data_IF_106324696058
#
_entry.id   IF_106324696058
#
_cell.length_a   1.000
_cell.length_b   1.000
_cell.length_c   1.000
_cell.angle_alpha   90.00
_cell.angle_beta   90.00
_cell.angle_gamma   90.00
#
_symmetry.space_group_name_H-M   'P 1'
#
loop_
_entity.id
_entity.type
_entity.pdbx_description
1 polymer ?
#
# COMPACT_ATOMS: atom_id res chain seq x y z
N UNK A 1 16.68 0.05 3.46
CA UNK A 1 16.24 -1.32 4.14
C UNK A 1 17.40 -1.88 4.85
N UNK A 2 16.97 -2.32 6.19
CA UNK A 2 17.71 -3.54 6.71
C UNK A 2 17.47 -4.63 7.33
N UNK A 3 17.54 -5.99 7.77
CA UNK A 3 17.14 -6.65 8.76
C UNK A 3 16.55 -6.22 10.10
N UNK A 4 16.33 -6.83 10.55
CA UNK A 4 15.83 -6.48 11.76
C UNK A 4 15.57 -8.03 12.78
N UNK A 5 15.73 -7.67 14.53
CA UNK A 5 15.65 -9.32 15.07
C UNK A 5 14.33 -9.46 15.49
N UNK A 6 13.95 -10.80 15.42
CA UNK A 6 12.43 -11.84 15.71
C UNK A 6 11.80 -10.86 16.79
N UNK A 7 10.66 -10.83 15.78
CA UNK A 7 9.63 -10.11 17.04
C UNK A 7 9.82 -8.76 16.77
N UNK A 8 10.38 -7.99 16.54
CA UNK A 8 10.84 -6.38 15.92
C UNK A 8 9.35 -5.89 15.40
N UNK A 9 9.12 -6.44 14.52
CA UNK A 9 8.36 -5.83 13.16
C UNK A 9 8.79 -5.34 12.35
N UNK A 10 8.01 -4.48 11.70
CA UNK A 10 8.20 -3.20 10.46
C UNK A 10 8.70 -2.12 11.31
N UNK A 11 9.46 -1.43 11.87
CA UNK A 11 10.32 -0.22 11.98
C UNK A 11 10.50 0.84 10.65
N UNK A 12 10.23 2.14 10.77
CA UNK A 12 10.43 3.34 10.03
C UNK A 12 11.55 3.92 10.94
N UNK A 13 12.84 4.35 10.59
CA UNK A 13 13.54 5.22 11.10
C UNK A 13 13.52 6.24 10.46
N UNK A 14 13.38 7.50 11.19
CA UNK A 14 13.06 8.65 10.23
C UNK A 14 14.24 9.28 10.60
N UNK A 15 14.64 10.47 10.12
CA UNK A 15 15.88 11.22 9.58
C UNK A 15 16.88 11.55 11.12
N UNK A 16 16.29 11.93 12.13
CA UNK A 16 16.52 12.59 13.45
C UNK A 16 16.56 11.04 14.44
N UNK A 17 16.30 10.32 13.71
CA UNK A 17 16.71 8.56 14.38
C UNK A 17 15.54 7.84 14.87
N UNK A 18 14.32 8.74 15.31
CA UNK A 18 13.11 7.84 16.11
C UNK A 18 13.00 7.40 14.93
N UNK A 19 12.68 5.91 16.06
CA UNK A 19 11.43 4.78 15.29
C UNK A 19 10.17 4.86 15.54
N UNK A 20 9.32 4.23 14.30
CA UNK A 20 7.89 4.76 14.41
C UNK A 20 7.46 3.41 14.04
N UNK A 21 6.91 2.11 14.70
CA UNK A 21 6.26 1.12 14.35
C UNK A 21 5.26 0.94 13.51
N UNK A 22 5.61 -0.01 12.45
CA UNK A 22 4.50 0.38 10.88
C UNK A 22 3.23 -0.69 11.39
N UNK A 23 2.16 -0.06 12.84
CA UNK A 23 1.45 -0.77 13.38
C UNK A 23 0.21 -0.24 13.45
N UNK A 24 -1.28 -0.65 13.69
CA UNK A 24 -2.26 -0.07 13.39
C UNK A 24 -2.09 1.07 14.93
N UNK A 25 -1.59 0.67 15.89
CA UNK A 25 -1.73 1.47 16.98
C UNK A 25 -1.12 2.94 16.36
N UNK A 26 -0.23 3.04 15.49
CA UNK A 26 0.72 4.22 15.01
C UNK A 26 -0.14 4.54 13.46
N UNK A 27 -1.31 4.56 13.30
CA UNK A 27 -1.52 5.00 12.02
C UNK A 27 -2.31 6.52 12.65
N UNK A 28 -1.96 7.77 12.06
CA UNK A 28 -2.70 8.97 12.47
C UNK A 28 -3.45 9.57 11.75
N UNK A 29 -3.66 8.87 10.40
CA UNK A 29 -4.39 9.39 8.79
C UNK A 29 -4.32 8.85 7.79
N UNK A 30 -5.42 8.24 7.14
CA UNK A 30 -5.53 7.30 6.24
C UNK A 30 -5.96 8.17 4.84
N UNK A 31 -6.26 9.77 5.32
CA UNK A 31 -6.54 10.19 3.86
C UNK A 31 -5.59 10.14 2.59
N UNK A 32 -5.39 9.91 1.89
CA UNK A 32 -5.22 9.68 0.37
C UNK A 32 -3.52 8.59 0.70
N UNK A 33 -2.91 8.57 1.66
CA UNK A 33 -2.39 7.90 1.83
C UNK A 33 -2.11 7.45 3.58
N UNK A 34 -1.67 5.84 3.99
CA UNK A 34 -0.96 6.05 5.15
C UNK A 34 -0.04 6.49 5.67
N UNK A 35 -0.53 7.09 6.87
CA UNK A 35 0.31 7.51 7.64
C UNK A 35 0.60 7.44 8.98
N UNK A 36 1.93 6.98 9.58
CA UNK A 36 2.32 6.19 11.23
C UNK A 36 2.87 8.02 11.40
N UNK A 37 2.04 7.78 12.95
CA UNK A 37 3.02 9.09 13.72
C UNK A 37 3.25 8.48 14.81
N UNK A 38 4.46 8.89 15.31
CA UNK A 38 5.22 8.45 17.34
C UNK A 38 5.94 9.52 17.08
N UNK A 39 5.71 9.99 18.74
CA UNK A 39 7.08 10.92 19.51
C UNK A 39 7.42 12.28 18.41
N UNK A 40 6.00 13.04 18.15
CA UNK A 40 6.26 13.76 16.68
C UNK A 40 6.31 13.76 15.61
N UNK A 41 7.19 12.62 15.06
CA UNK A 41 7.25 12.39 13.91
C UNK A 41 6.29 11.63 13.18
N UNK A 42 6.15 12.03 11.87
CA UNK A 42 5.23 11.64 10.77
C UNK A 42 6.01 10.96 9.57
N UNK A 43 5.24 9.67 9.46
CA UNK A 43 5.83 8.48 8.06
C UNK A 43 4.73 8.38 7.04
N UNK A 44 4.92 9.26 5.52
CA UNK A 44 3.70 8.74 5.08
C UNK A 44 3.89 7.94 4.06
N UNK A 45 2.51 7.85 3.33
CA UNK A 45 2.79 7.16 2.31
C UNK A 45 3.75 5.44 2.06
N UNK A 46 3.07 4.70 3.07
CA UNK A 46 4.05 3.45 3.93
C UNK A 46 3.18 2.03 2.76
N UNK A 47 2.01 2.13 2.33
CA UNK A 47 1.50 1.11 1.84
C UNK A 47 1.99 0.37 0.50
N UNK A 48 2.61 0.66 -0.18
CA UNK A 48 3.30 -0.14 -0.83
C UNK A 48 4.29 -0.71 -0.48
N UNK A 49 5.19 -0.10 -0.01
CA UNK A 49 6.46 -0.99 1.28
C UNK A 49 5.63 -1.95 1.92
N UNK A 50 4.85 -1.39 2.32
CA UNK A 50 3.94 -2.38 3.55
C UNK A 50 3.16 -3.78 2.65
N UNK A 51 2.50 -3.24 1.54
CA UNK A 51 1.96 -4.28 0.95
C UNK A 51 3.12 -5.58 0.38
N UNK A 52 4.31 -4.71 -0.49
CA UNK A 52 5.13 -5.91 -0.56
C UNK A 52 5.76 -6.44 0.17
N UNK A 53 6.52 -6.19 1.50
CA UNK A 53 6.62 -6.71 2.35
C UNK A 53 5.95 -7.80 3.30
N UNK A 54 4.75 -7.84 3.13
CA UNK A 54 3.63 -8.40 3.53
C UNK A 54 3.68 -9.71 2.23
N UNK A 55 3.47 -9.58 1.55
CA UNK A 55 3.42 -10.32 0.41
C UNK A 55 4.40 -11.48 0.57
N UNK A 56 5.45 -10.79 0.67
CA UNK A 56 7.03 -11.06 0.69
C UNK A 56 6.96 -12.01 1.69
N UNK A 57 6.33 -12.28 2.97
CA UNK A 57 6.47 -12.43 3.99
C UNK A 57 7.70 -11.86 4.90
N UNK A 58 8.05 -10.69 4.86
CA UNK A 58 8.82 -10.42 5.32
C UNK A 58 8.11 -9.67 6.95
N UNK A 59 8.34 -9.68 8.24
CA UNK A 59 7.85 -9.65 9.11
C UNK A 59 9.00 -8.52 10.09
N UNK A 60 10.29 -8.58 10.12
CA UNK A 60 10.79 -7.99 10.69
C UNK A 60 11.74 -7.21 9.97
N UNK A 61 11.85 -5.33 9.58
CA UNK A 61 12.58 -4.98 8.86
C UNK A 61 12.63 -3.68 9.49
N UNK A 62 13.97 -3.01 9.36
CA UNK A 62 14.12 -1.30 9.48
C UNK A 62 14.02 -0.82 7.89
N UNK A 63 13.38 0.07 8.00
CA UNK A 63 13.30 1.05 6.81
C UNK A 63 14.11 2.69 7.38
N UNK A 64 14.88 2.90 6.76
CA UNK A 64 15.78 4.19 7.17
C UNK A 64 15.23 5.31 5.99
N UNK A 65 14.61 6.17 6.68
CA UNK A 65 14.36 7.50 5.54
C UNK A 65 14.90 8.71 5.79
N UNK A 66 15.28 9.40 4.36
CA UNK A 66 15.61 10.70 5.01
C UNK A 66 14.37 11.88 5.00
N UNK A 67 13.88 11.75 4.57
CA UNK A 67 12.17 12.15 4.88
C UNK A 67 11.53 11.90 5.41
N UNK A 68 10.17 12.60 5.54
CA UNK A 68 9.26 11.95 6.03
C UNK A 68 7.89 11.24 5.32
N UNK A 69 8.57 11.13 4.12
CA UNK A 69 7.46 10.11 3.60
C UNK A 69 8.26 9.07 2.26
N UNK A 70 7.63 7.82 2.48
CA UNK A 70 8.15 6.58 1.77
C UNK A 70 8.31 7.33 0.20
N UNK A 71 9.34 6.78 -0.94
CA UNK A 71 8.87 7.70 -2.07
C UNK A 71 8.13 6.88 -3.06
N UNK A 72 6.93 7.89 -3.73
CA UNK A 72 6.41 6.81 -4.69
C UNK A 72 6.96 5.85 -5.87
N UNK A 73 8.13 6.24 -6.14
CA UNK A 73 8.86 5.16 -7.47
C UNK A 73 8.11 5.58 -8.60
N UNK A 74 7.72 3.91 -8.92
CA UNK A 74 6.57 4.09 -9.98
C UNK A 74 5.00 4.05 -9.95
N UNK A 75 4.62 4.41 -8.32
CA UNK A 75 3.57 4.79 -7.87
C UNK A 75 2.93 2.93 -7.63
N UNK A 76 4.05 2.32 -7.40
CA UNK A 76 3.28 0.57 -7.37
C UNK A 76 3.96 -0.04 -6.20
N UNK A 77 3.77 -1.23 -5.83
CA UNK A 77 4.98 -2.03 -5.09
C UNK A 77 5.61 -2.89 -5.96
N UNK A 78 5.46 -2.77 -6.83
CA UNK A 78 5.83 -3.60 -8.10
C UNK A 78 7.72 -3.55 -8.00
N UNK A 79 8.15 -2.05 -7.95
CA UNK A 79 9.72 -1.40 -7.22
C UNK A 79 10.54 -2.12 -5.78
N UNK A 80 9.37 -1.88 -4.70
CA UNK A 80 9.59 -2.28 -3.57
C UNK A 80 9.92 -4.24 -3.56
N UNK A 81 8.79 -4.83 -4.35
CA UNK A 81 8.97 -6.16 -4.49
C UNK A 81 10.79 -6.46 -4.97
N UNK A 82 11.35 -5.89 -6.29
CA UNK A 82 12.62 -5.96 -6.45
C UNK A 82 13.61 -5.58 -5.65
N UNK A 83 13.45 -4.32 -5.11
CA UNK A 83 14.29 -4.09 -3.96
C UNK A 83 14.51 -5.29 -2.95
N UNK A 84 13.45 -5.58 -2.34
CA UNK A 84 13.24 -6.94 -1.23
C UNK A 84 13.85 -8.00 -2.14
N UNK A 85 13.61 -8.49 -3.16
CA UNK A 85 13.96 -9.45 -4.13
C UNK A 85 15.65 -9.37 -4.26
N UNK A 86 16.02 -8.60 -4.20
CA UNK A 86 17.63 -7.83 -4.52
C UNK A 86 18.64 -8.11 -3.79
N UNK A 87 18.04 -7.48 -2.30
CA UNK A 87 18.16 -8.11 -1.13
C UNK A 87 18.66 -9.23 0.09
N UNK A 88 17.48 -9.82 -0.59
CA UNK A 88 17.55 -11.42 -0.56
C UNK A 88 16.93 -11.14 0.99
N UNK A 89 16.26 -12.32 1.40
CA UNK A 89 15.95 -12.52 2.87
C UNK A 89 16.51 -13.54 4.14
N UNK A 90 16.59 -13.52 5.21
CA UNK A 90 17.42 -13.97 6.49
C UNK A 90 16.09 -14.69 6.92
N UNK A 91 15.43 -15.64 6.74
CA UNK A 91 14.86 -16.64 8.11
C UNK A 91 15.19 -16.69 9.74
N UNK A 92 14.25 -16.14 10.39
CA UNK A 92 15.05 -16.09 11.54
C UNK A 92 14.82 -17.54 12.37
N UNK A 93 15.02 -17.29 13.80
CA UNK A 93 14.75 -19.37 14.62
C UNK A 93 13.58 -18.96 15.41
N UNK A 94 12.67 -17.87 15.04
CA UNK A 94 11.11 -17.67 15.78
C UNK A 94 10.00 -18.11 14.95
N UNK A 95 9.13 -19.24 15.49
CA UNK A 95 8.42 -19.20 14.55
C UNK A 95 6.96 -17.88 14.43
N UNK A 96 6.37 -17.57 13.26
CA UNK A 96 5.40 -16.10 12.82
C UNK A 96 4.28 -16.97 13.74
N UNK A 97 3.68 -15.98 14.95
CA UNK A 97 2.52 -15.51 14.94
C UNK A 97 1.29 -15.37 14.37
N UNK A 98 0.75 -15.86 13.51
CA UNK A 98 -0.25 -15.42 12.71
C UNK A 98 -1.67 -15.20 13.75
N UNK A 99 -2.34 -14.13 12.96
CA UNK A 99 -3.72 -13.60 13.48
C UNK A 99 -4.80 -14.29 13.42
N UNK A 100 -5.49 -15.38 13.83
CA UNK A 100 -6.24 -16.42 13.67
C UNK A 100 -7.37 -15.74 13.69
N UNK A 101 -8.37 -15.52 12.05
CA UNK A 101 -9.70 -15.25 12.18
C UNK A 101 -10.41 -15.74 12.78
N UNK A 102 -10.99 -16.22 13.72
CA UNK A 102 -12.48 -17.71 14.23
C UNK A 102 -13.66 -17.20 13.78
N UNK A 103 -14.29 -15.81 13.46
CA UNK A 103 -15.44 -15.66 13.25
C UNK A 103 -15.54 -14.29 12.34
N UNK A 104 -16.57 -14.21 11.32
CA UNK A 104 -16.88 -13.06 10.49
C UNK A 104 -17.38 -11.82 11.26
N UNK A 105 -15.90 -11.11 11.26
CA UNK A 105 -16.14 -9.49 11.42
C UNK A 105 -16.36 -8.59 10.26
N UNK A 106 -17.59 -7.70 10.66
CA UNK A 106 -17.19 -6.33 9.45
C UNK A 106 -17.28 -5.33 10.26
N UNK A 107 -17.03 -4.33 9.67
CA UNK A 107 -16.85 -3.01 9.85
C UNK A 107 -17.56 -1.94 8.72
N UNK A 108 -17.74 -0.68 8.83
CA UNK A 108 -17.70 0.08 8.04
C UNK A 108 -19.59 0.57 8.09
N UNK A 109 -19.52 1.56 6.93
CA UNK A 109 -20.97 2.51 7.66
C UNK A 109 -21.09 2.81 5.73
N UNK A 110 -22.67 2.64 5.84
CA UNK A 110 -23.46 2.18 4.11
C UNK A 110 -23.28 1.69 3.57
N UNK A 111 -22.22 2.35 2.25
CA UNK A 111 -21.82 1.36 1.09
C UNK A 111 -20.48 1.30 1.20
N UNK A 112 -19.33 1.63 2.22
CA UNK A 112 -17.94 1.34 2.61
C UNK A 112 -18.45 0.66 3.74
N UNK A 113 -17.89 -0.40 3.45
CA UNK A 113 -17.42 -1.86 4.46
C UNK A 113 -16.45 -2.37 4.38
N UNK A 114 -15.88 -2.87 5.44
CA UNK A 114 -14.83 -4.43 5.08
C UNK A 114 -15.38 -5.64 5.86
N UNK A 115 -14.81 -6.70 5.59
CA UNK A 115 -15.29 -7.63 6.04
C UNK A 115 -14.25 -8.89 6.01
N UNK A 116 -13.85 -9.43 7.18
CA UNK A 116 -12.90 -10.54 7.13
C UNK A 116 -13.56 -11.63 7.82
N UNK A 117 -13.15 -12.84 7.21
CA UNK A 117 -13.94 -14.01 7.48
C UNK A 117 -12.95 -15.07 7.35
N UNK A 118 -13.07 -16.40 8.59
CA UNK A 118 -12.42 -17.50 8.55
C UNK A 118 -12.16 -18.45 6.92
N UNK A 119 -10.92 -18.15 6.74
CA UNK A 119 -10.47 -18.61 5.31
C UNK A 119 -9.24 -19.46 5.36
N UNK A 120 -8.94 -20.67 4.87
CA UNK A 120 -7.76 -21.53 4.64
C UNK A 120 -6.55 -20.58 4.65
N UNK A 121 -6.76 -20.03 3.18
CA UNK A 121 -5.94 -19.19 2.38
C UNK A 121 -6.50 -17.31 2.18
N UNK A 122 -5.45 -16.76 2.26
CA UNK A 122 -5.80 -15.19 2.18
C UNK A 122 -6.57 -15.01 0.44
N UNK A 123 -7.72 -14.44 0.72
CA UNK A 123 -8.63 -14.04 -0.45
C UNK A 123 -9.07 -12.53 -0.39
N UNK A 124 -8.73 -11.90 -1.03
CA UNK A 124 -9.34 -10.59 -1.17
C UNK A 124 -10.12 -9.80 -2.29
N UNK A 125 -11.70 -10.10 -1.75
CA UNK A 125 -12.22 -9.25 -2.66
C UNK A 125 -12.55 -8.01 -2.35
N UNK A 126 -12.57 -6.89 -3.91
CA UNK A 126 -12.32 -5.38 -3.83
C UNK A 126 -13.66 -5.64 -4.97
N UNK A 127 -14.37 -4.50 -4.12
CA UNK A 127 -15.07 -3.75 -4.95
C UNK A 127 -15.08 -2.39 -4.94
N UNK A 128 -14.63 -1.77 -6.13
CA UNK A 128 -14.76 -0.49 -6.44
C UNK A 128 -15.86 -0.05 -7.31
N UNK A 129 -16.51 1.02 -6.62
CA UNK A 129 -18.00 1.90 -7.29
C UNK A 129 -17.68 2.95 -7.41
N UNK A 130 -17.18 3.68 -8.80
CA UNK A 130 -16.51 5.27 -8.71
C UNK A 130 -18.10 5.49 -9.70
N UNK A 131 -18.80 7.08 -9.72
CA UNK A 131 -18.99 7.11 -10.58
C UNK A 131 -18.28 7.79 -11.60
N UNK A 132 -17.51 7.67 -11.77
CA UNK A 132 -16.50 8.65 -13.15
C UNK A 132 -16.58 7.69 -13.95
N UNK A 133 -16.88 8.31 -15.14
CA UNK A 133 -16.62 7.19 -16.91
C UNK A 133 -16.03 6.30 -16.48
N UNK A 134 -14.68 6.33 -16.49
CA UNK A 134 -13.50 5.80 -16.91
C UNK A 134 -12.74 4.82 -15.39
N UNK A 135 -13.32 5.28 -14.53
CA UNK A 135 -13.16 3.93 -13.04
C UNK A 135 -14.28 3.12 -13.06
N UNK A 136 -15.62 3.94 -13.53
CA UNK A 136 -16.64 2.99 -13.02
C UNK A 136 -16.86 2.13 -12.14
N UNK A 137 -17.28 0.86 -12.12
CA UNK A 137 -17.77 0.13 -11.40
C UNK A 137 -16.74 -1.79 -11.20
N UNK A 138 -15.74 -1.87 -10.72
CA UNK A 138 -14.66 -2.39 -11.44
C UNK A 138 -14.89 -3.57 -9.46
N UNK A 139 -14.78 -5.24 -9.78
CA UNK A 139 -14.66 -6.10 -9.09
C UNK A 139 -13.47 -7.05 -9.47
N UNK A 140 -12.67 -7.01 -8.26
CA UNK A 140 -11.62 -8.14 -8.21
C UNK A 140 -11.74 -8.98 -7.42
N UNK A 141 -11.10 -10.39 -7.48
CA UNK A 141 -11.23 -11.47 -6.35
C UNK A 141 -10.28 -12.68 -6.18
N UNK A 142 -9.34 -12.25 -5.73
CA UNK A 142 -7.81 -13.07 -5.89
C UNK A 142 -7.43 -13.98 -4.81
N UNK A 143 -7.33 -14.75 -4.67
CA UNK A 143 -6.19 -15.78 -4.23
C UNK A 143 -4.92 -15.13 -3.55
N UNK A 144 -4.50 -14.52 -2.69
CA UNK A 144 -3.65 -13.94 -2.28
C UNK A 144 -2.24 -14.68 -2.12
N UNK A 145 -1.50 -15.03 -2.78
CA UNK A 145 0.19 -15.28 -2.67
C UNK A 145 1.20 -14.86 -3.44
N UNK A 146 2.44 -15.10 -3.13
CA UNK A 146 3.32 -14.24 -3.02
C UNK A 146 3.81 -14.04 -4.91
N UNK A 147 3.05 -15.34 -5.60
CA UNK A 147 3.03 -15.26 -6.92
C UNK A 147 2.24 -14.14 -7.57
N UNK A 148 1.00 -14.41 -7.11
CA UNK A 148 -0.51 -13.47 -7.14
C UNK A 148 0.10 -12.00 -7.30
N UNK A 149 0.69 -11.80 -5.92
CA UNK A 149 0.54 -10.41 -5.88
C UNK A 149 1.87 -10.00 -6.40
N UNK A 150 2.98 -10.41 -6.72
CA UNK A 150 3.83 -10.25 -7.47
C UNK A 150 3.30 -9.64 -9.07
N UNK A 151 2.70 -10.97 -9.68
CA UNK A 151 2.43 -10.50 -11.21
C UNK A 151 1.20 -9.89 -11.72
N UNK A 152 0.09 -10.17 -10.66
CA UNK A 152 -1.37 -9.19 -10.87
C UNK A 152 -1.38 -7.79 -9.78
N UNK A 153 -0.94 -7.77 -8.29
CA UNK A 153 -1.41 -6.62 -7.58
C UNK A 153 0.03 -5.72 -8.05
N UNK A 154 1.37 -6.06 -7.54
CA UNK A 154 1.96 -5.31 -7.52
C UNK A 154 2.39 -4.53 -8.07
N UNK A 155 2.15 -4.87 -9.84
CA UNK A 155 2.48 -3.14 -10.61
C UNK A 155 1.17 -2.85 -10.79
N UNK A 156 -0.43 -2.54 -10.15
CA UNK A 156 -0.68 -1.73 -10.20
C UNK A 156 -0.65 -0.54 -9.64
N UNK A 157 -0.74 0.59 -10.60
CA UNK A 157 -0.69 2.01 -10.14
C UNK A 157 -1.72 2.54 -8.88
N UNK A 158 -0.69 3.68 -8.23
CA UNK A 158 -2.05 4.44 -7.75
C UNK A 158 -2.65 5.54 -8.87
N UNK A 159 -3.81 5.89 -8.32
CA UNK A 159 -4.06 7.26 -9.64
C UNK A 159 -4.76 8.21 -8.69
N UNK A 160 -4.86 9.34 -9.24
CA UNK A 160 -5.47 10.76 -9.26
C UNK A 160 -6.43 11.28 -9.84
N UNK A 161 -7.42 12.24 -10.02
CA UNK A 161 -7.96 12.54 -10.68
C UNK A 161 -7.41 13.81 -11.00
N UNK A 162 -7.16 14.08 -12.24
CA UNK A 162 -6.95 15.52 -13.06
C UNK A 162 -7.47 16.65 -12.58
N UNK A 163 -8.94 16.79 -12.17
CA UNK A 163 -9.39 18.03 -11.80
C UNK A 163 -9.46 18.01 -10.05
N UNK A 164 -8.86 17.25 -9.20
CA UNK A 164 -8.56 17.57 -7.98
C UNK A 164 -6.93 17.84 -7.96
N UNK A 165 -5.62 17.51 -8.71
CA UNK A 165 -4.51 17.97 -8.70
C UNK A 165 -4.55 19.56 -8.15
N UNK A 166 -4.87 20.14 -8.77
CA UNK A 166 -4.89 21.68 -7.91
C UNK A 166 -5.12 21.71 -7.03
N UNK A 167 -6.08 21.33 -6.38
CA UNK A 167 -6.45 21.59 -4.90
C UNK A 167 -5.04 20.59 -3.97
N UNK A 168 -5.06 19.75 -4.69
CA UNK A 168 -4.08 19.04 -3.69
C UNK A 168 -2.78 19.55 -3.74
N UNK A 169 -2.55 20.30 -4.77
CA UNK A 169 -1.35 21.05 -4.92
C UNK A 169 -0.94 22.45 -4.26
N UNK A 170 -2.28 22.78 -3.81
CA UNK A 170 -2.42 24.10 -2.95
C UNK A 170 -2.41 23.86 -1.60
N UNK A 171 -2.96 22.94 -1.47
CA UNK A 171 -2.63 21.86 0.02
C UNK A 171 -1.50 21.03 0.52
N UNK A 172 -0.46 21.42 -0.75
CA UNK A 172 0.86 21.02 -0.07
C UNK A 172 1.28 19.40 -0.70
N UNK A 173 0.10 18.34 -1.54
CA UNK A 173 0.09 17.28 -1.75
C UNK A 173 0.22 16.99 -2.97
N UNK A 174 0.45 15.82 -3.34
CA UNK A 174 1.04 15.22 -4.85
C UNK A 174 1.98 16.32 -5.28
N UNK A 175 2.97 16.82 -4.53
CA UNK A 175 3.88 17.59 -5.06
C UNK A 175 5.02 16.99 -6.09
N UNK A 176 5.31 15.69 -6.13
CA UNK A 176 6.33 14.64 -6.68
C UNK A 176 5.49 13.82 -7.99
N UNK A 177 3.84 14.66 -7.75
CA UNK A 177 3.47 13.44 -9.02
C UNK A 177 2.84 13.88 -10.28
N UNK A 178 3.46 12.86 -10.64
CA UNK A 178 3.92 12.61 -12.26
C UNK A 178 2.87 11.78 -13.22
N UNK A 179 3.07 11.76 -14.23
CA UNK A 179 2.38 10.59 -15.23
C UNK A 179 3.38 8.94 -15.40
N UNK A 180 4.59 9.42 -14.27
CA UNK A 180 5.64 8.48 -14.54
C UNK A 180 4.99 7.01 -12.88
N UNK A 181 4.62 8.24 -12.07
CA UNK A 181 4.22 7.47 -10.95
C UNK A 181 2.74 7.45 -10.51
N UNK A 182 1.98 7.86 -10.59
CA UNK A 182 0.53 7.51 -11.24
C UNK A 182 -0.26 7.41 -12.11
N UNK A 183 -1.42 7.18 -12.15
CA UNK A 183 -2.41 7.46 -13.26
C UNK A 183 -3.61 8.32 -13.13
N UNK A 184 -2.92 9.23 -13.69
CA UNK A 184 -4.07 10.50 -13.89
C UNK A 184 -4.80 10.13 -14.78
N UNK A 185 -6.34 10.65 -14.14
CA UNK A 185 -7.86 10.18 -14.60
C UNK A 185 -8.30 11.64 -14.82
N UNK A 186 -8.48 11.83 -16.53
CA UNK A 186 -8.29 12.75 -16.93
C UNK A 186 -10.29 12.82 -17.50
N UNK A 187 -11.08 13.45 -17.98
CA UNK A 187 -12.32 13.16 -17.85
C UNK A 187 -13.10 12.24 -18.68
N UNK A 188 -12.18 11.82 -19.83
CA UNK A 188 -12.89 10.87 -20.76
C UNK A 188 -11.78 9.86 -20.79
N UNK A 189 -10.78 10.12 -20.55
CA UNK A 189 -9.74 8.87 -20.49
C UNK A 189 -8.93 9.48 -19.44
N UNK A 190 -7.72 8.12 -19.27
CA UNK A 190 -6.52 8.35 -18.40
C UNK A 190 -5.43 9.26 -19.36
N UNK A 191 -4.89 10.04 -18.71
CA UNK A 191 -3.44 10.84 -19.29
C UNK A 191 -2.54 10.24 -19.60
N UNK A 192 -1.98 8.85 -18.89
CA UNK A 192 -0.65 8.72 -19.35
C UNK A 192 -1.23 7.37 -20.83
N UNK A 193 -0.16 6.64 -21.06
CA UNK A 193 0.22 6.50 -22.83
C UNK A 193 -1.19 5.13 -22.07
N UNK A 194 -1.58 4.53 -21.16
CA UNK A 194 -2.54 3.53 -20.84
C UNK A 194 -1.94 2.77 -19.75
N UNK A 195 -3.43 2.11 -19.48
CA UNK A 195 -3.17 1.42 -17.98
C UNK A 195 -2.20 -0.12 -18.04
N UNK A 196 -1.71 -0.63 -17.35
CA UNK A 196 -1.15 -1.91 -17.25
C UNK A 196 -1.71 -3.07 -16.99
N UNK A 197 -3.36 -3.01 -16.23
CA UNK A 197 -4.25 -3.81 -16.46
C UNK A 197 -5.94 -3.29 -16.80
N UNK A 198 -6.74 -3.42 -17.36
CA UNK A 198 -7.96 -3.38 -17.92
C UNK A 198 -8.40 -2.54 -16.82
N UNK A 199 -8.29 -3.34 -15.27
CA UNK A 199 -8.87 -3.26 -13.96
C UNK A 199 -8.02 -2.67 -13.22
N UNK A 200 -7.40 -2.12 -13.64
CA UNK A 200 -5.60 -1.88 -12.47
C UNK A 200 -6.38 -0.53 -11.79
N UNK A 201 -7.22 0.02 -11.67
CA UNK A 201 -8.12 0.67 -10.74
C UNK A 201 -8.29 0.11 -9.49
N UNK A 202 -9.00 -0.78 -9.48
CA UNK A 202 -9.22 -2.06 -8.40
C UNK A 202 -8.29 -2.83 -7.91
N UNK A 203 -7.40 -3.29 -8.58
CA UNK A 203 -6.04 -3.79 -8.16
C UNK A 203 -4.97 -2.90 -7.21
N UNK A 204 -5.33 -1.52 -7.16
CA UNK A 204 -4.28 -0.69 -6.40
C UNK A 204 -4.99 -0.63 -5.19
#
# INVERSE_FOLDING_TARGET
>A
LSPAAADTGILFRAADGTLVPADIDHVVDGRGATTLGAFGVRIRTIEHLMAAAAALGIDNLVADLSAEEVPALDGSSKPFVDLLYSAGTVTLPVPRRPLAVREPVRVGDGNRWLEIAPSEVLRITYTLDNPHPVVGLQVASLHVSESTFVEELAPARTYGFLRDVAMMRKNGLARGGSLDNAVVVGKRSVLNDGLRFQDEFVRH
#
